data_IF_855376307801
#
_entry.id   IF_855376307801
#
_cell.length_a   1.000
_cell.length_b   1.000
_cell.length_c   1.000
_cell.angle_alpha   90.00
_cell.angle_beta   90.00
_cell.angle_gamma   90.00
#
_symmetry.space_group_name_H-M   'P 1'
#
loop_
_entity.id
_entity.type
_entity.pdbx_description
1 polymer ?
#
# COMPACT_ATOMS: atom_id res chain seq x y z
N UNK A 1 3.40 -1.64 -8.15
CA UNK A 1 2.29 -2.46 -7.65
C UNK A 1 2.72 -3.41 -7.32
N UNK A 2 3.32 -4.40 -8.05
CA UNK A 2 3.72 -6.09 -8.10
C UNK A 2 4.87 -6.25 -6.99
N UNK A 3 5.19 -5.62 -6.61
CA UNK A 3 6.44 -5.70 -5.32
C UNK A 3 5.66 -5.24 -4.21
N UNK A 4 5.68 -4.37 -3.94
CA UNK A 4 4.00 -4.04 -2.72
C UNK A 4 2.88 -5.63 -2.28
N UNK A 5 2.73 -6.07 -3.33
CA UNK A 5 1.78 -6.82 -3.34
C UNK A 5 1.92 -8.61 -2.73
N UNK A 6 3.43 -8.70 -3.31
CA UNK A 6 4.15 -9.68 -2.66
C UNK A 6 4.69 -9.63 -1.31
N UNK A 7 4.97 -7.94 -0.88
CA UNK A 7 5.23 -7.81 0.59
C UNK A 7 4.12 -8.32 1.62
N UNK A 8 3.08 -7.60 0.81
CA UNK A 8 1.40 -7.47 1.96
C UNK A 8 0.69 -8.68 2.36
N UNK A 9 0.66 -9.49 0.92
CA UNK A 9 -0.38 -10.98 0.64
C UNK A 9 -1.22 -10.29 -0.55
N UNK A 10 -1.67 -8.87 -0.24
CA UNK A 10 -2.73 -8.25 -0.66
C UNK A 10 -2.36 -7.88 -2.55
N UNK A 11 -3.27 -9.11 -2.96
CA UNK A 11 -3.72 -8.60 -4.71
C UNK A 11 -3.77 -7.62 -4.97
N UNK A 12 -3.24 -7.34 -5.76
CA UNK A 12 -2.60 -5.94 -6.68
C UNK A 12 -4.11 -5.38 -7.07
N UNK A 13 -5.12 -5.82 -7.42
CA UNK A 13 -6.44 -4.89 -7.69
C UNK A 13 -7.40 -4.90 -6.38
N UNK A 14 -7.05 -5.45 -5.05
CA UNK A 14 -7.41 -4.56 -4.07
C UNK A 14 -6.13 -3.68 -3.57
N UNK A 15 -5.36 -3.42 -3.95
CA UNK A 15 -4.56 -2.22 -3.69
C UNK A 15 -4.80 -1.09 -4.74
N UNK A 16 -5.30 -1.58 -6.16
CA UNK A 16 -5.95 -0.40 -6.57
C UNK A 16 -7.45 0.42 -6.26
N UNK A 17 -7.96 -0.88 -5.75
CA UNK A 17 -9.25 -0.53 -4.95
C UNK A 17 -8.67 0.79 -3.53
N UNK A 18 -7.87 0.15 -2.90
CA UNK A 18 -7.12 1.04 -1.81
C UNK A 18 -6.93 2.41 -2.04
N UNK A 19 -6.39 2.51 -2.98
CA UNK A 19 -6.22 4.12 -4.02
C UNK A 19 -7.45 4.54 -4.45
N UNK A 20 -8.28 3.81 -4.88
CA UNK A 20 -9.24 4.77 -5.05
C UNK A 20 -10.36 4.99 -3.84
N UNK A 21 -10.14 4.18 -3.21
CA UNK A 21 -10.78 4.30 -1.60
C UNK A 21 -9.70 5.69 -0.42
N UNK A 22 -8.68 6.30 -1.57
CA UNK A 22 -8.13 7.38 -1.17
C UNK A 22 -7.95 7.50 0.30
N UNK A 23 -8.56 6.68 1.54
CA UNK A 23 -8.29 6.43 2.86
C UNK A 23 -7.94 5.02 3.53
N UNK A 24 -7.37 4.44 2.91
CA UNK A 24 -7.47 2.92 3.08
C UNK A 24 -5.94 2.59 2.46
N UNK A 25 -4.41 1.84 2.34
CA UNK A 25 -3.75 1.11 2.32
C UNK A 25 -2.60 2.02 2.74
N UNK A 26 -1.67 1.71 2.30
CA UNK A 26 0.02 1.98 2.45
C UNK A 26 0.16 3.45 1.15
N UNK A 27 1.03 4.17 1.92
CA UNK A 27 1.29 5.66 0.77
C UNK A 27 1.56 5.50 -0.43
N UNK A 28 0.97 5.81 -1.58
CA UNK A 28 1.10 6.06 -2.52
C UNK A 28 1.53 7.49 -3.16
N UNK A 29 2.84 7.06 -4.09
CA UNK A 29 2.92 8.60 -5.00
C UNK A 29 3.05 8.12 -6.41
N UNK A 30 2.83 9.12 -7.50
CA UNK A 30 2.66 9.64 -8.59
C UNK A 30 4.23 9.90 -8.48
N UNK A 31 4.74 8.58 -9.96
CA UNK A 31 6.24 9.56 -9.78
C UNK A 31 6.21 9.10 -11.10
N UNK A 32 6.31 10.50 -11.90
CA UNK A 32 6.33 10.71 -13.23
C UNK A 32 5.16 10.15 -14.30
N UNK A 33 4.92 9.10 -14.66
CA UNK A 33 3.26 8.07 -15.17
C UNK A 33 3.06 6.91 -14.22
N UNK A 34 3.77 6.61 -13.78
CA UNK A 34 4.00 5.41 -12.50
C UNK A 34 3.46 5.35 -11.22
N UNK A 35 2.24 5.06 -10.69
CA UNK A 35 2.25 4.26 -9.24
C UNK A 35 3.06 3.88 -8.38
N UNK A 36 4.11 4.09 -7.55
CA UNK A 36 5.13 3.46 -6.77
C UNK A 36 4.62 3.77 -5.58
N UNK A 37 4.84 2.99 -4.65
CA UNK A 37 5.28 2.93 -3.40
C UNK A 37 6.45 2.58 -2.90
N UNK A 38 6.92 3.85 -1.55
CA UNK A 38 7.86 3.83 -0.66
C UNK A 38 8.14 2.44 0.13
N UNK A 39 9.30 1.44 0.25
CA UNK A 39 8.81 0.52 0.69
C UNK A 39 8.70 0.78 2.36
N UNK A 40 9.52 1.51 2.85
CA UNK A 40 9.40 2.21 4.25
C UNK A 40 7.92 3.14 4.29
N UNK A 41 7.34 3.28 3.48
CA UNK A 41 5.71 3.72 3.61
C UNK A 41 4.76 3.02 3.95
N UNK A 42 5.19 1.31 2.83
CA UNK A 42 4.53 0.26 3.18
C UNK A 42 4.44 -0.71 4.54
N UNK A 43 5.89 -0.30 4.75
CA UNK A 43 6.18 -1.18 6.22
C UNK A 43 5.58 -0.55 7.20
N UNK A 44 5.96 1.02 7.14
CA UNK A 44 4.60 1.83 8.14
C UNK A 44 3.09 1.63 8.26
N UNK A 45 2.88 1.38 6.78
CA UNK A 45 1.14 0.84 7.12
C UNK A 45 1.23 -0.70 7.74
N UNK A 46 1.83 -0.92 7.56
CA UNK A 46 1.64 -2.78 8.09
C UNK A 46 1.58 -2.53 9.83
N UNK A 47 2.84 -1.55 9.87
CA UNK A 47 3.48 -1.51 11.24
C UNK A 47 1.50 -1.30 12.22
N UNK A 48 1.05 -0.04 11.64
CA UNK A 48 -0.02 0.69 11.94
C UNK A 48 -0.80 -0.40 11.89
N UNK A 49 -1.03 -1.62 11.09
CA UNK A 49 -2.13 -2.12 10.95
C UNK A 49 -2.37 -3.27 12.42
N UNK A 50 -1.04 -3.31 12.60
CA UNK A 50 -0.72 -4.83 13.41
C UNK A 50 -0.99 -3.78 14.73
N UNK A 51 -0.65 -2.30 15.35
CA UNK A 51 -1.14 -2.05 15.92
C UNK A 51 -2.40 -1.59 16.43
N UNK A 52 -3.26 -1.50 15.20
CA UNK A 52 -4.78 -1.01 15.04
C UNK A 52 -5.43 -2.27 15.21
N UNK A 53 -5.01 -3.46 15.32
CA UNK A 53 -5.60 -4.82 15.91
C UNK A 53 -5.27 -5.33 17.20
N UNK A 54 -4.56 -4.83 17.77
CA UNK A 54 -4.55 -4.78 19.33
C UNK A 54 -5.80 -4.49 19.77
#
# INVERSE_FOLDING_TARGET
MAEVSGMTGIPVNTLRYYRHLGNKGPRSAMIGSRVMYREQDVIAWINEQFEEAK
#
